data_IF_544745800556
#
_entry.id   IF_544745800556
#
_cell.length_a   1.000
_cell.length_b   1.000
_cell.length_c   1.000
_cell.angle_alpha   90.00
_cell.angle_beta   90.00
_cell.angle_gamma   90.00
#
_symmetry.space_group_name_H-M   'P 1'
#
loop_
_entity.id
_entity.type
_entity.pdbx_description
1 polymer ?
#
# COMPACT_ATOMS: atom_id res chain seq x y z
N UNK A 1 -3.98 -5.73 10.53
CA UNK A 1 -2.80 -5.05 9.42
C UNK A 1 -2.64 -6.22 8.35
N UNK A 2 -2.69 -5.72 7.41
CA UNK A 2 -2.50 -6.35 5.69
C UNK A 2 -1.88 -5.70 4.87
N UNK A 3 -0.78 -6.89 4.43
CA UNK A 3 -0.19 -6.32 3.73
C UNK A 3 -0.13 -5.70 2.25
N UNK A 4 -0.25 -4.87 1.61
CA UNK A 4 -0.73 -4.50 0.44
C UNK A 4 0.69 -4.51 -0.77
N UNK A 5 0.66 -3.43 -1.18
CA UNK A 5 1.76 -3.25 -2.34
C UNK A 5 1.55 -1.51 -3.11
N UNK A 6 2.28 -0.91 -3.13
CA UNK A 6 2.31 0.64 -4.30
C UNK A 6 2.12 0.04 -5.44
N UNK A 7 2.05 -1.22 -6.11
CA UNK A 7 1.32 -1.54 -7.40
C UNK A 7 -0.20 -2.13 -7.41
N UNK A 8 -0.67 -1.83 -6.62
CA UNK A 8 -1.86 -2.11 -6.48
C UNK A 8 -3.05 -0.89 -6.41
N UNK A 9 -2.16 0.17 -6.25
CA UNK A 9 -2.92 1.84 -6.38
C UNK A 9 -2.69 2.29 -7.60
N UNK A 10 -0.84 1.93 -8.04
CA UNK A 10 -0.46 2.52 -9.64
C UNK A 10 0.08 0.88 -10.80
N UNK A 11 -0.34 0.61 -11.39
CA UNK A 11 0.27 -0.34 -11.67
C UNK A 11 1.37 -0.67 -12.65
N UNK A 12 2.24 -1.27 -13.24
CA UNK A 12 2.80 -1.56 -13.91
C UNK A 12 2.95 -2.96 -14.92
N UNK A 13 1.90 -2.75 -15.63
CA UNK A 13 1.15 -3.29 -16.53
C UNK A 13 1.98 -4.11 -17.49
N UNK A 14 2.99 -3.78 -17.98
CA UNK A 14 3.87 -4.01 -19.08
C UNK A 14 4.90 -5.09 -18.34
N UNK A 15 5.08 -5.40 -16.70
CA UNK A 15 5.81 -6.08 -15.74
C UNK A 15 5.19 -7.14 -15.22
N UNK A 16 4.28 -6.68 -14.66
CA UNK A 16 3.84 -7.22 -13.01
C UNK A 16 1.94 -7.43 -13.21
N UNK A 17 1.74 -7.59 -14.12
CA UNK A 17 -0.02 -7.44 -14.14
C UNK A 17 -0.39 -8.26 -13.82
N UNK A 18 -0.51 -9.95 -13.21
CA UNK A 18 -1.13 -10.65 -12.43
C UNK A 18 -1.00 -9.71 -11.08
N UNK A 19 0.45 -9.62 -10.56
CA UNK A 19 0.33 -8.93 -9.35
C UNK A 19 -0.24 -7.97 -8.95
N UNK A 20 -0.48 -6.88 -9.92
CA UNK A 20 -0.86 -5.58 -9.92
C UNK A 20 -2.65 -6.00 -9.42
N UNK A 21 -2.78 -6.70 -10.47
CA UNK A 21 -4.29 -6.96 -10.49
C UNK A 21 -4.43 -8.15 -8.40
N UNK A 22 -4.00 -8.58 -8.24
CA UNK A 22 -3.98 -9.14 -6.92
C UNK A 22 -3.94 -8.20 -5.69
N UNK A 23 -2.33 -7.09 -6.26
CA UNK A 23 -2.54 -6.32 -4.82
C UNK A 23 -3.46 -5.18 -5.51
N UNK A 24 -3.90 -4.93 -6.36
CA UNK A 24 -5.39 -4.06 -6.40
C UNK A 24 -6.58 -4.92 -5.84
N UNK A 25 -6.72 -6.04 -5.90
CA UNK A 25 -8.10 -6.37 -5.36
C UNK A 25 -7.84 -6.74 -3.93
N UNK A 26 -5.93 -6.66 -3.48
CA UNK A 26 -6.51 -6.73 -2.04
C UNK A 26 -6.57 -5.25 -1.13
N UNK A 27 -6.01 -4.25 -1.74
CA UNK A 27 -6.49 -2.58 -1.26
C UNK A 27 -8.04 -2.40 -1.30
N UNK A 28 -8.84 -3.03 -2.71
CA UNK A 28 -10.03 -3.32 -2.68
C UNK A 28 -10.94 -3.88 -1.70
N UNK A 29 -10.36 -4.77 -1.23
CA UNK A 29 -10.86 -5.60 0.05
C UNK A 29 -10.65 -5.20 1.35
N UNK A 30 -9.17 -4.47 1.50
CA UNK A 30 -9.28 -3.80 2.61
C UNK A 30 -10.30 -2.38 3.19
N UNK A 31 -10.57 -1.98 1.59
CA UNK A 31 -11.34 -0.76 1.78
C UNK A 31 -12.93 -0.98 2.07
N UNK A 32 -13.28 -2.39 1.54
CA UNK A 32 -14.37 -3.16 2.11
C UNK A 32 -14.59 -3.58 3.48
N UNK A 33 -13.84 -3.95 3.48
CA UNK A 33 -13.44 -4.57 4.88
C UNK A 33 -13.53 -3.43 6.26
N UNK A 34 -12.97 -2.43 5.99
CA UNK A 34 -13.07 -1.07 6.75
C UNK A 34 -14.73 -0.37 6.48
N UNK A 35 -15.55 -0.45 5.68
CA UNK A 35 -16.35 0.23 5.43
C UNK A 35 -17.26 -1.04 6.06
N UNK A 36 -17.35 -2.20 6.07
CA UNK A 36 -18.01 -3.20 6.71
C UNK A 36 -18.10 -2.90 8.23
N UNK A 37 -17.14 -2.43 9.32
CA UNK A 37 -16.86 -2.43 10.39
C UNK A 37 -16.62 -0.70 10.72
N UNK A 38 -17.45 -0.15 9.90
CA UNK A 38 -17.90 1.33 10.48
C UNK A 38 -18.71 1.38 11.90
N UNK A 39 -17.96 2.35 12.97
CA UNK A 39 -18.75 2.12 14.42
C UNK A 39 -18.28 0.92 15.30
N UNK A 40 -17.06 0.19 14.62
CA UNK A 40 -16.92 -0.95 15.50
C UNK A 40 -15.26 -0.28 16.42
N UNK A 41 -15.09 -0.98 17.59
CA UNK A 41 -13.46 -0.22 17.88
C UNK A 41 -12.59 -1.18 17.11
N UNK A 42 -12.56 -1.38 15.79
CA UNK A 42 -11.54 -2.07 14.94
C UNK A 42 -11.09 -1.60 14.00
N UNK A 43 -10.06 -1.51 14.08
CA UNK A 43 -9.19 -0.59 13.04
C UNK A 43 -8.44 -1.18 12.05
N UNK A 44 -8.48 -1.19 10.95
CA UNK A 44 -7.74 -1.50 9.86
C UNK A 44 -7.27 -1.19 9.08
N UNK A 45 -6.07 -1.55 8.94
CA UNK A 45 -4.71 -0.69 8.30
C UNK A 45 -3.96 -1.86 7.43
N UNK A 46 -3.52 -0.94 6.18
CA UNK A 46 -3.22 -1.24 4.94
C UNK A 46 -1.50 -0.86 5.27
N UNK A 47 -0.86 -1.91 5.35
CA UNK A 47 1.09 -1.50 4.51
C UNK A 47 1.00 -1.94 3.39
N UNK A 48 1.77 -0.55 2.97
CA UNK A 48 1.61 -0.67 1.32
C UNK A 48 3.39 -0.31 0.98
N UNK A 49 4.26 -1.20 0.73
CA UNK A 49 5.84 -1.58 0.24
C UNK A 49 5.62 -1.08 -1.30
N UNK A 50 6.60 -0.80 -1.94
CA UNK A 50 7.20 -1.07 -3.02
C UNK A 50 8.69 -1.31 -3.00
N UNK A 51 9.27 -1.83 -4.03
CA UNK A 51 10.53 -2.23 -4.41
C UNK A 51 11.69 -2.16 -2.81
N UNK A 52 10.93 -3.18 -2.44
CA UNK A 52 12.20 -3.71 -0.73
C UNK A 52 12.92 -4.43 -1.39
N UNK A 53 14.39 -4.32 -1.19
CA UNK A 53 15.06 -5.40 -1.10
C UNK A 53 15.10 -6.45 -0.75
N UNK A 54 14.56 -7.92 -1.09
CA UNK A 54 14.01 -8.90 -0.51
C UNK A 54 14.20 -9.96 -1.87
N UNK A 55 13.59 -11.68 -1.20
CA UNK A 55 13.94 -12.18 -2.55
C UNK A 55 12.81 -12.56 -3.15
N UNK A 56 12.01 -11.73 -3.26
CA UNK A 56 10.20 -11.57 -3.94
C UNK A 56 10.59 -11.66 -5.42
N UNK A 57 11.42 -10.88 -5.96
CA UNK A 57 11.55 -10.71 -7.09
C UNK A 57 13.27 -11.41 -7.73
N UNK A 58 13.68 -12.43 -7.02
CA UNK A 58 14.85 -12.52 -7.22
C UNK A 58 14.93 -13.54 -8.88
N UNK A 59 13.63 -14.02 -8.91
CA UNK A 59 13.39 -14.67 -10.44
C UNK A 59 13.81 -13.94 -11.35
N UNK A 60 13.92 -12.19 -11.20
CA UNK A 60 13.62 -11.55 -12.33
C UNK A 60 14.60 -10.56 -12.14
N UNK A 61 15.65 -11.15 -12.40
CA UNK A 61 16.86 -10.17 -12.36
C UNK A 61 17.62 -9.69 -13.15
N UNK A 62 17.03 -9.76 -14.54
CA UNK A 62 16.63 -9.32 -15.49
C UNK A 62 16.28 -7.55 -15.42
N UNK A 63 15.20 -7.27 -14.93
CA UNK A 63 14.36 -6.26 -14.47
C UNK A 63 15.33 -5.50 -12.98
N UNK A 64 16.17 -6.00 -12.81
CA UNK A 64 16.78 -5.18 -11.63
C UNK A 64 17.53 -4.17 -11.97
N UNK A 65 18.03 -4.58 -13.26
CA UNK A 65 18.86 -3.89 -13.96
C UNK A 65 18.37 -2.31 -14.75
N UNK A 66 16.89 -2.54 -14.45
CA UNK A 66 16.19 -1.79 -15.66
C UNK A 66 15.01 -0.27 -14.23
N UNK A 67 15.63 -1.31 -13.20
CA UNK A 67 14.50 -0.59 -12.62
C UNK A 67 15.45 0.10 -11.25
N UNK A 68 15.17 1.46 -10.51
CA UNK A 68 15.95 2.18 -9.41
C UNK A 68 16.42 1.03 -8.38
N UNK A 69 17.64 1.67 -7.64
CA UNK A 69 18.04 0.27 -6.52
C UNK A 69 16.96 0.05 -5.24
N UNK A 70 16.18 -0.93 -5.01
CA UNK A 70 15.05 -0.90 -4.00
C UNK A 70 15.49 -0.29 -2.29
N UNK A 71 14.40 -0.13 -1.91
CA UNK A 71 15.00 0.11 -0.60
C UNK A 71 15.56 -1.07 0.06
N UNK A 72 16.14 -0.69 1.38
CA UNK A 72 16.83 -1.54 1.92
C UNK A 72 15.19 -2.41 2.53
N UNK A 73 15.42 -3.38 3.29
CA UNK A 73 14.44 -4.25 4.57
C UNK A 73 14.76 -2.81 5.36
N UNK A 74 16.02 -2.85 6.00
CA UNK A 74 15.93 -1.86 7.30
C UNK A 74 15.26 -0.45 7.02
N UNK A 75 15.59 -0.05 6.00
CA UNK A 75 15.10 1.60 5.46
C UNK A 75 13.43 1.16 5.69
N UNK A 76 12.88 -0.06 5.06
CA UNK A 76 11.25 -0.35 5.38
C UNK A 76 11.10 -0.35 6.67
N UNK A 77 11.61 -0.95 7.51
CA UNK A 77 11.32 -0.94 8.83
C UNK A 77 11.18 0.00 9.70
N UNK A 78 11.87 0.66 9.82
CA UNK A 78 12.45 2.19 10.34
C UNK A 78 11.50 3.21 9.68
N UNK A 79 10.88 3.13 8.79
CA UNK A 79 10.03 4.05 8.08
C UNK A 79 8.58 3.73 8.46
N UNK A 80 8.27 2.39 8.00
CA UNK A 80 7.35 2.03 8.36
C UNK A 80 6.66 2.32 10.25
N UNK A 81 7.51 1.06 10.62
CA UNK A 81 7.47 1.30 12.35
C UNK A 81 7.72 2.35 12.88
N UNK A 82 8.20 3.14 12.37
CA UNK A 82 8.39 5.01 13.41
C UNK A 82 7.35 5.21 12.70
N UNK A 83 6.05 5.50 11.96
CA UNK A 83 5.00 6.05 11.12
C UNK A 83 3.94 5.07 12.41
N UNK A 84 4.00 3.76 12.70
CA UNK A 84 3.45 3.00 13.50
C UNK A 84 3.67 3.68 15.08
N UNK A 85 4.52 3.91 15.37
CA UNK A 85 4.57 4.04 16.80
C UNK A 85 4.36 5.95 17.07
N UNK A 86 4.38 6.45 15.69
CA UNK A 86 3.75 8.34 16.00
C UNK A 86 2.28 8.30 17.03
N UNK A 87 2.10 7.33 17.31
CA UNK A 87 0.86 7.46 18.12
C UNK A 87 -0.65 8.03 17.52
N UNK A 88 -0.72 8.02 15.89
CA UNK A 88 -1.36 8.06 15.02
C UNK A 88 -1.88 7.44 14.66
N UNK A 89 -1.71 5.92 14.74
CA UNK A 89 -1.78 5.12 14.07
C UNK A 89 -3.30 4.89 13.82
N UNK A 90 -4.36 5.25 14.80
CA UNK A 90 -5.60 4.58 14.99
C UNK A 90 -6.23 6.24 13.66
N UNK A 91 -5.59 6.82 13.16
CA UNK A 91 -6.21 7.73 12.25
C UNK A 91 -5.29 7.47 10.75
N UNK A 92 -4.61 6.66 10.94
CA UNK A 92 -3.73 5.97 9.27
C UNK A 92 -4.97 4.91 8.85
N UNK A 93 -4.76 4.95 6.97
CA UNK A 93 -5.58 4.35 6.86
C UNK A 93 -4.73 3.13 5.81
N UNK A 94 -3.74 3.62 5.08
CA UNK A 94 -2.68 2.96 4.84
C UNK A 94 -1.05 3.54 5.45
N UNK A 95 -0.17 2.65 5.49
CA UNK A 95 1.06 3.01 5.92
C UNK A 95 2.00 2.61 4.32
N UNK A 96 2.67 3.56 3.87
CA UNK A 96 3.32 3.35 2.96
C UNK A 96 4.83 4.24 3.08
N UNK A 97 6.00 3.29 2.54
CA UNK A 97 7.50 3.63 2.64
C UNK A 97 7.85 3.89 0.77
N UNK A 98 8.97 5.15 1.20
CA UNK A 98 9.49 5.52 0.03
C UNK A 98 8.24 5.85 -1.43
N UNK A 99 8.92 5.50 -2.44
CA UNK A 99 7.71 5.93 -3.40
C UNK A 99 6.74 6.09 -3.70
N UNK A 100 6.24 4.45 -2.58
CA UNK A 100 4.76 3.79 -2.25
C UNK A 100 3.58 5.10 -1.73
N UNK A 101 3.81 6.31 -0.96
CA UNK A 101 3.76 7.52 -0.69
C UNK A 101 2.88 8.12 -1.17
N UNK A 102 3.21 8.47 -2.77
CA UNK A 102 2.83 9.32 -3.65
C UNK A 102 1.77 8.63 -4.19
N UNK A 103 1.65 6.96 -4.16
CA UNK A 103 0.37 6.32 -5.39
C UNK A 103 -0.56 6.35 -3.99
N UNK A 104 -0.35 6.18 -2.88
CA UNK A 104 -1.49 6.10 -1.63
C UNK A 104 -2.16 7.50 -2.08
N UNK A 105 -1.24 8.35 -2.22
CA UNK A 105 -1.59 9.82 -1.94
C UNK A 105 -2.48 10.40 -3.85
N UNK A 106 -2.79 10.08 -4.57
CA UNK A 106 -3.28 9.77 -5.85
C UNK A 106 -4.52 8.82 -5.65
N UNK A 107 -4.21 7.67 -4.87
CA UNK A 107 -6.01 6.62 -4.86
C UNK A 107 -6.66 7.72 -4.03
N UNK A 108 -6.16 8.54 -2.51
CA UNK A 108 -6.81 9.05 -1.72
C UNK A 108 -7.54 10.49 -2.15
N UNK A 109 -6.81 10.78 -3.25
CA UNK A 109 -6.96 12.23 -3.48
C UNK A 109 -7.72 12.08 -5.24
N UNK A 110 -8.33 11.13 -5.49
CA UNK A 110 -8.76 10.37 -6.48
C UNK A 110 -10.62 9.64 -6.21
N UNK A 111 -10.16 8.35 -5.91
CA UNK A 111 -11.50 7.46 -5.65
C UNK A 111 -11.74 7.42 -3.88
N UNK A 112 -10.25 7.28 -3.24
CA UNK A 112 -10.78 7.76 -1.83
C UNK A 112 -12.05 8.98 -1.75
N UNK A 113 -11.46 10.35 -2.55
CA UNK A 113 -12.32 11.35 -2.53
C UNK A 113 -13.66 10.95 -2.86
N UNK A 114 -13.85 10.48 -3.37
CA UNK A 114 -15.19 10.34 -4.00
C UNK A 114 -15.74 8.96 -3.30
N UNK A 115 -15.33 8.34 -2.62
CA UNK A 115 -15.88 7.73 -1.26
C UNK A 115 -16.13 8.57 -0.11
N UNK A 116 -15.20 9.35 0.26
CA UNK A 116 -15.88 10.40 1.20
C UNK A 116 -16.75 11.10 1.12
N UNK A 117 -16.60 11.33 -0.20
CA UNK A 117 -17.77 12.63 -0.28
C UNK A 117 -19.35 11.66 -0.73
N UNK A 118 -19.23 10.33 -0.66
CA UNK A 118 -20.62 9.65 -0.77
C UNK A 118 -20.74 9.21 1.05
N UNK A 119 -20.25 9.70 1.79
CA UNK A 119 -20.17 9.51 3.18
C UNK A 119 -20.11 8.13 3.33
N UNK A 120 -18.85 7.78 2.54
CA UNK A 120 -18.63 5.67 2.87
C UNK A 120 -17.25 6.09 3.17
N UNK A 121 -16.50 5.57 4.29
CA UNK A 121 -15.17 5.88 4.77
C UNK A 121 -14.57 4.51 4.54
N UNK A 122 -14.16 4.34 3.34
CA UNK A 122 -13.12 3.33 3.68
C UNK A 122 -11.54 3.75 3.48
#
# INVERSE_FOLDING_TARGET
>A
MISGSGLGFVPMGGVFSVYCATKAAVHACVVGIRQSLEGSSVHVLEIVPLAVGTELDASQKELAETFPAPMTLEEFGDEEFGKLEDGRVGEMKEVAAGTANARVEAWRGSIGKGLEERGIGG
#
